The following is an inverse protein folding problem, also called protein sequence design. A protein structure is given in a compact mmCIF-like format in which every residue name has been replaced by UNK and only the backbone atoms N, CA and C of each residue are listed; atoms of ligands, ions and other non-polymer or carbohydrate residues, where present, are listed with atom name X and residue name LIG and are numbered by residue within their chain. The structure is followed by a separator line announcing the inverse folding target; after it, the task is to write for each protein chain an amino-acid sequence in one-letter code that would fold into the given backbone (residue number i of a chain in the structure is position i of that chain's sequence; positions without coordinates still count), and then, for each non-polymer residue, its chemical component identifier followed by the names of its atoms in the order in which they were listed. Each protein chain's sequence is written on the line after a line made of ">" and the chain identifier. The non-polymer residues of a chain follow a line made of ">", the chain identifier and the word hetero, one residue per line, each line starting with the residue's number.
data_IF_108135721952
#
_entry.id   IF_108135721952
#
_cell.length_a   1.000
_cell.length_b   1.000
_cell.length_c   1.000
_cell.angle_alpha   90.00
_cell.angle_beta   90.00
_cell.angle_gamma   90.00
#
_symmetry.space_group_name_H-M   'P 1'
#
loop_
_entity.id
_entity.type
_entity.pdbx_description
1 polymer ?
#
# COMPACT_ATOMS: atom_id res chain seq x y z
N UNK A 1 22.61 -10.16 -16.60
CA UNK A 1 22.79 -8.82 -16.92
C UNK A 1 21.28 -8.27 -17.49
N UNK A 2 21.20 -8.65 -18.93
CA UNK A 2 20.23 -8.28 -19.79
C UNK A 2 18.74 -8.78 -19.24
N UNK A 3 18.88 -10.11 -18.75
CA UNK A 3 17.48 -10.35 -18.15
C UNK A 3 17.14 -9.44 -16.57
N UNK A 4 18.08 -8.73 -16.34
CA UNK A 4 17.80 -8.13 -15.00
C UNK A 4 17.10 -6.56 -15.76
N UNK A 5 17.88 -6.10 -16.39
CA UNK A 5 17.43 -4.94 -17.30
C UNK A 5 15.77 -5.15 -18.15
N UNK A 6 16.01 -6.52 -18.42
CA UNK A 6 14.57 -6.44 -19.16
C UNK A 6 13.42 -6.06 -18.16
N UNK A 7 13.48 -7.31 -17.29
CA UNK A 7 12.99 -7.66 -15.93
C UNK A 7 12.45 -6.21 -15.08
N UNK A 8 13.50 -4.95 -15.23
CA UNK A 8 13.47 -3.99 -14.59
C UNK A 8 12.23 -2.96 -15.88
N UNK A 9 12.26 -2.82 -16.71
CA UNK A 9 11.84 -2.35 -18.11
C UNK A 9 10.03 -3.37 -17.88
N UNK A 10 10.09 -4.25 -17.76
CA UNK A 10 8.53 -4.82 -17.73
C UNK A 10 7.76 -4.85 -16.69
N UNK A 11 8.66 -4.78 -15.28
CA UNK A 11 8.60 -3.97 -14.08
C UNK A 11 7.65 -2.53 -14.32
N UNK A 12 8.83 -1.77 -14.53
CA UNK A 12 8.27 -0.37 -15.09
C UNK A 12 6.87 -0.13 -15.68
N UNK A 13 6.60 -1.23 -16.64
CA UNK A 13 5.34 -0.79 -17.50
C UNK A 13 4.30 -1.29 -16.81
N UNK A 14 4.55 -2.38 -15.80
CA UNK A 14 3.15 -3.25 -15.44
C UNK A 14 3.00 -2.50 -14.32
N UNK A 15 3.95 -1.88 -13.25
CA UNK A 15 3.57 -0.74 -12.27
C UNK A 15 3.04 0.43 -12.73
N UNK A 16 3.40 1.20 -13.68
CA UNK A 16 2.90 2.18 -14.41
C UNK A 16 1.13 1.58 -14.99
N UNK A 17 1.00 0.74 -15.23
CA UNK A 17 -0.34 0.13 -15.45
C UNK A 17 -1.13 -0.28 -14.52
N UNK A 18 -0.39 -0.71 -13.25
CA UNK A 18 -1.27 -0.93 -11.77
C UNK A 18 -1.72 0.04 -11.22
N UNK A 19 -0.21 1.34 -11.22
CA UNK A 19 -0.87 2.98 -10.59
C UNK A 19 -1.61 3.27 -11.21
N UNK A 20 -1.92 3.15 -12.58
CA UNK A 20 -3.34 4.14 -13.24
C UNK A 20 -4.34 3.83 -13.19
N UNK A 21 -4.72 2.09 -12.90
CA UNK A 21 -5.72 1.50 -12.13
C UNK A 21 -6.07 1.36 -10.74
N UNK A 22 -7.35 1.99 -10.20
CA UNK A 22 -7.47 2.44 -8.72
C UNK A 22 -7.85 0.99 -8.25
N UNK A 23 -7.03 0.48 -6.89
CA UNK A 23 -7.71 -0.54 -6.56
C UNK A 23 -6.61 -1.97 -7.03
N UNK A 24 -5.48 -1.42 -8.08
CA UNK A 24 -4.75 -2.44 -8.16
C UNK A 24 -3.33 -2.39 -7.38
N UNK A 25 -2.93 -3.00 -7.11
CA UNK A 25 -1.52 -2.94 -6.10
C UNK A 25 -0.42 -4.06 -6.48
N UNK A 26 1.30 -3.72 -6.13
CA UNK A 26 1.79 -4.49 -6.62
C UNK A 26 1.70 -5.70 -5.61
N UNK A 27 1.63 -5.64 -4.51
CA UNK A 27 0.72 -7.15 -4.11
C UNK A 27 -0.12 -7.93 -4.94
N UNK A 28 -0.67 -7.80 -5.95
CA UNK A 28 -1.50 -8.53 -6.57
C UNK A 28 -0.86 -9.21 -7.31
N UNK A 29 0.41 -9.04 -7.43
CA UNK A 29 1.27 -9.80 -8.68
C UNK A 29 1.53 -11.48 -7.94
N UNK A 30 0.74 -11.41 -7.10
CA UNK A 30 1.02 -12.96 -6.22
C UNK A 30 -0.16 -13.67 -6.88
N UNK A 31 -0.72 -13.55 -7.32
CA UNK A 31 -1.99 -13.98 -8.70
C UNK A 31 -0.82 -14.70 -9.44
N UNK A 32 -0.30 -14.32 -9.63
CA UNK A 32 1.00 -14.19 -11.16
C UNK A 32 1.61 -15.41 -10.98
N UNK A 33 1.96 -15.59 -9.23
CA UNK A 33 3.07 -16.64 -8.95
C UNK A 33 3.52 -17.99 -9.53
N UNK A 34 2.45 -18.69 -9.52
CA UNK A 34 2.09 -20.06 -10.82
C UNK A 34 2.40 -19.78 -11.70
N UNK A 35 2.53 -18.34 -12.60
CA UNK A 35 2.53 -18.48 -13.97
C UNK A 35 4.31 -18.17 -13.67
N UNK A 36 4.42 -17.31 -13.19
CA UNK A 36 6.26 -16.81 -12.78
C UNK A 36 7.26 -18.36 -12.41
N UNK A 37 6.74 -18.73 -11.79
CA UNK A 37 7.11 -19.81 -10.93
C UNK A 37 7.21 -21.19 -12.44
N UNK A 38 7.00 -20.94 -13.40
CA UNK A 38 7.37 -21.75 -14.65
C UNK A 38 8.06 -21.47 -15.50
N UNK A 39 8.42 -19.89 -15.44
CA UNK A 39 9.36 -19.53 -15.87
C UNK A 39 10.52 -19.68 -15.40
N UNK A 40 11.34 -20.45 -14.31
CA UNK A 40 12.22 -21.15 -13.83
C UNK A 40 13.38 -20.20 -13.47
N UNK A 41 12.46 -18.65 -14.10
CA UNK A 41 14.05 -16.72 -13.84
C UNK A 41 14.79 -17.34 -12.46
N UNK A 42 15.95 -16.80 -12.45
CA UNK A 42 16.66 -16.63 -11.21
C UNK A 42 15.66 -15.69 -10.19
N UNK A 43 16.13 -15.81 -8.95
CA UNK A 43 15.57 -15.44 -8.04
C UNK A 43 15.94 -13.48 -7.97
N UNK A 44 17.35 -13.07 -8.37
CA UNK A 44 17.11 -12.44 -8.28
C UNK A 44 16.32 -10.93 -9.57
N UNK A 45 15.69 -12.02 -10.98
CA UNK A 45 15.12 -11.23 -11.79
C UNK A 45 14.52 -10.73 -11.33
N UNK A 46 13.26 -11.99 -10.35
CA UNK A 46 11.93 -11.28 -10.09
C UNK A 46 12.26 -10.56 -9.00
N UNK A 47 13.21 -10.30 -8.14
CA UNK A 47 13.36 -9.35 -7.19
C UNK A 47 13.38 -7.93 -7.83
N UNK A 48 14.23 -7.90 -9.17
CA UNK A 48 14.85 -6.66 -9.81
C UNK A 48 12.99 -6.24 -10.72
N UNK A 49 12.39 -7.32 -11.08
CA UNK A 49 10.69 -7.02 -11.75
C UNK A 49 9.86 -6.62 -10.50
N UNK A 50 9.77 -7.31 -9.25
CA UNK A 50 8.62 -6.72 -8.39
C UNK A 50 9.24 -5.17 -7.83
N UNK A 51 10.44 -4.81 -7.14
CA UNK A 51 11.39 -3.84 -6.56
C UNK A 51 10.86 -2.69 -7.99
N UNK A 52 11.03 -2.76 -9.06
CA UNK A 52 10.78 -1.89 -9.82
C UNK A 52 9.53 -2.06 -10.52
N UNK A 53 8.56 -2.60 -10.10
CA UNK A 53 6.66 -2.88 -10.02
C UNK A 53 6.41 -1.90 -9.29
N UNK A 54 6.98 -2.09 -7.96
CA UNK A 54 6.10 -1.16 -6.57
C UNK A 54 7.03 0.04 -6.51
N UNK A 55 8.16 0.64 -6.88
CA UNK A 55 8.61 1.69 -7.15
C UNK A 55 7.86 2.52 -8.46
N UNK A 56 7.61 1.98 -9.21
CA UNK A 56 7.16 2.92 -10.51
C UNK A 56 5.27 3.10 -10.11
N UNK A 57 4.59 2.08 -9.63
CA UNK A 57 2.87 2.03 -8.65
C UNK A 57 3.21 3.42 -8.04
N UNK A 58 3.86 3.28 -7.14
CA UNK A 58 3.64 4.37 -6.19
C UNK A 58 3.85 5.76 -6.82
N UNK A 59 4.78 6.00 -7.37
CA UNK A 59 5.03 7.20 -8.42
C UNK A 59 3.33 7.62 -9.25
N UNK A 60 3.09 6.58 -9.39
CA UNK A 60 1.44 6.71 -11.12
C UNK A 60 0.37 6.72 -9.70
N UNK A 61 0.21 5.53 -9.21
CA UNK A 61 -1.38 5.79 -8.14
C UNK A 61 -1.49 6.46 -7.38
N UNK A 62 -0.59 8.01 -7.62
CA UNK A 62 -0.89 9.18 -6.93
C UNK A 62 -1.58 10.03 -7.41
N UNK A 63 -1.68 9.48 -9.07
CA UNK A 63 -2.15 10.30 -9.68
C UNK A 63 -4.03 10.27 -9.64
N UNK A 64 -4.46 9.10 -9.83
CA UNK A 64 -5.61 8.18 -9.50
C UNK A 64 -5.88 8.92 -7.94
N UNK A 65 -5.32 8.72 -7.13
CA UNK A 65 -5.75 8.37 -5.57
C UNK A 65 -5.94 9.93 -5.87
N UNK A 66 -5.18 11.07 -5.66
CA UNK A 66 -5.39 12.53 -6.09
C UNK A 66 -6.44 12.85 -6.76
N UNK A 67 -7.04 12.40 -7.69
CA UNK A 67 -7.97 12.97 -8.58
C UNK A 67 -9.07 12.29 -8.04
N UNK A 68 -9.53 10.88 -7.37
CA UNK A 68 -10.75 10.48 -6.82
C UNK A 68 -11.09 10.56 -5.77
N UNK A 69 -9.64 12.13 -4.75
CA UNK A 69 -9.86 12.50 -3.51
C UNK A 69 -9.86 11.08 -2.43
N UNK A 70 -9.47 9.68 -3.05
CA UNK A 70 -9.37 8.31 -2.66
C UNK A 70 -8.44 7.89 -2.24
N UNK A 71 -7.25 8.41 -0.72
CA UNK A 71 -6.19 7.43 -0.27
C UNK A 71 -6.18 5.89 -0.53
N UNK A 72 -5.08 6.19 -0.70
CA UNK A 72 -4.17 4.00 -0.36
C UNK A 72 -3.60 4.58 0.63
N UNK A 73 -3.55 3.38 1.11
CA UNK A 73 -2.21 2.90 2.53
C UNK A 73 -1.06 3.39 2.22
N UNK A 74 -0.60 4.52 3.02
CA UNK A 74 0.71 4.96 2.84
C UNK A 74 0.66 6.34 2.29
N UNK A 75 -0.56 6.64 1.29
CA UNK A 75 -0.71 8.07 1.07
C UNK A 75 -1.43 8.59 1.11
N UNK A 76 -2.24 8.85 2.43
CA UNK A 76 -3.70 9.51 3.20
C UNK A 76 -3.30 10.60 3.53
N UNK A 77 -1.61 11.19 3.92
CA UNK A 77 -1.52 12.02 4.70
C UNK A 77 -1.28 13.28 3.28
N UNK A 78 -0.74 12.69 2.14
CA UNK A 78 -0.34 13.38 1.11
C UNK A 78 -1.52 13.73 -0.05
N UNK A 79 -2.24 12.83 -0.22
CA UNK A 79 -3.69 13.02 -1.18
C UNK A 79 -4.18 13.73 -0.84
N UNK A 80 -4.87 13.98 0.41
CA UNK A 80 -5.84 15.00 0.96
C UNK A 80 -5.60 16.53 0.56
N UNK A 81 -4.54 16.86 0.51
CA UNK A 81 -3.78 18.21 0.04
C UNK A 81 -3.48 18.51 -1.15
N UNK A 82 -3.26 17.37 -1.60
CA UNK A 82 -3.04 17.54 -2.99
C UNK A 82 -4.14 17.36 -3.94
N UNK A 83 -5.37 16.57 -3.48
CA UNK A 83 -7.09 16.75 -4.17
C UNK A 83 -7.00 17.88 -3.88
N UNK A 84 -7.06 19.03 -2.98
CA UNK A 84 -7.86 20.32 -2.68
C UNK A 84 -6.77 20.99 -3.64
N UNK A 85 -5.42 21.08 -4.12
CA UNK A 85 -4.71 21.83 -4.94
C UNK A 85 -5.58 21.46 -6.67
N UNK A 86 -5.98 20.07 -6.86
CA UNK A 86 -6.42 19.57 -7.68
C UNK A 86 -7.99 20.44 -8.49
N UNK A 87 -8.74 20.62 -7.08
CA UNK A 87 -9.81 21.21 -6.95
C UNK A 87 -9.73 22.92 -7.38
N UNK A 88 -8.60 23.06 -6.67
CA UNK A 88 -8.12 24.70 -7.11
C UNK A 88 -7.53 25.43 -8.79
N UNK A 89 -7.67 24.17 -9.09
CA UNK A 89 -6.54 24.16 -10.84
C UNK A 89 -5.22 24.17 -10.70
N UNK A 90 -4.73 23.62 -9.80
CA UNK A 90 -3.31 23.43 -9.59
C UNK A 90 -2.93 21.90 -9.55
N UNK A 91 -3.31 21.20 -10.06
CA UNK A 91 -3.30 19.66 -9.87
C UNK A 91 -1.66 19.43 -10.61
N UNK A 92 -1.41 19.89 -11.69
CA UNK A 92 0.06 19.47 -12.36
C UNK A 92 0.87 20.31 -10.89
N UNK A 93 0.97 21.00 -10.31
CA UNK A 93 1.54 21.64 -8.98
C UNK A 93 1.40 20.63 -8.01
N UNK A 94 0.62 19.90 -8.03
CA UNK A 94 0.63 18.78 -6.64
C UNK A 94 1.14 17.63 -7.15
N UNK A 95 1.20 16.96 -8.62
CA UNK A 95 1.66 16.06 -9.23
C UNK A 95 3.16 16.25 -8.96
N UNK A 96 3.86 17.18 -9.57
CA UNK A 96 5.06 18.37 -9.22
C UNK A 96 5.83 18.15 -8.06
N UNK A 97 4.88 18.50 -6.93
CA UNK A 97 5.34 18.56 -5.76
C UNK A 97 5.16 16.71 -5.15
N UNK A 98 4.72 16.17 -5.74
CA UNK A 98 4.73 14.74 -5.27
C UNK A 98 5.95 13.57 -5.84
N UNK A 99 6.35 14.12 -7.05
CA UNK A 99 7.58 13.79 -7.82
C UNK A 99 8.76 14.39 -7.15
N UNK A 100 8.77 15.26 -6.93
CA UNK A 100 9.90 15.98 -5.89
C UNK A 100 10.47 15.66 -4.46
N UNK A 101 9.17 14.86 -4.14
CA UNK A 101 9.16 14.70 -2.44
C UNK A 101 9.86 13.30 -2.20
N UNK A 102 8.90 12.73 -3.74
CA UNK A 102 9.81 11.33 -4.16
C UNK A 102 11.22 11.00 -4.58
N UNK A 103 11.64 11.85 -5.09
CA UNK A 103 13.06 12.28 -5.37
C UNK A 103 13.84 12.43 -4.27
N UNK A 104 13.41 13.14 -3.35
CA UNK A 104 14.05 13.93 -2.43
C UNK A 104 13.99 12.64 -1.14
N UNK A 105 12.71 11.76 -1.11
CA UNK A 105 13.21 10.87 -0.56
C UNK A 105 14.08 9.65 -0.48
N UNK A 106 14.53 9.50 -1.98
CA UNK A 106 15.69 8.14 -2.82
C UNK A 106 16.63 9.13 -2.05
N UNK A 107 17.26 10.44 -2.34
CA UNK A 107 18.34 11.42 -1.70
C UNK A 107 18.77 11.05 -0.01
N UNK A 108 17.40 11.58 0.63
CA UNK A 108 17.35 10.65 1.77
C UNK A 108 17.54 9.64 2.68
N UNK A 109 16.75 8.57 1.91
CA UNK A 109 16.85 6.91 2.40
C UNK A 109 18.51 6.59 2.06
N UNK A 110 19.45 6.60 0.30
CA UNK A 110 20.66 7.03 0.20
C UNK A 110 21.72 7.11 1.54
N UNK A 111 21.49 8.38 1.72
CA UNK A 111 21.82 9.40 3.08
C UNK A 111 21.33 8.87 4.23
N UNK A 112 20.46 8.18 4.62
CA UNK A 112 20.34 7.85 6.06
C UNK A 112 20.69 5.97 6.35
N UNK A 113 21.19 5.42 4.52
CA UNK A 113 21.19 3.76 4.77
C UNK A 113 22.10 3.32 5.59
N UNK A 114 23.34 4.01 6.08
CA UNK A 114 24.02 3.55 6.76
C UNK A 114 23.67 3.29 8.06
N UNK A 115 23.36 4.28 8.74
CA UNK A 115 22.34 4.56 10.16
C UNK A 115 21.20 3.34 10.16
N UNK A 116 20.42 3.09 9.15
CA UNK A 116 19.52 2.34 9.28
C UNK A 116 20.12 0.33 9.02
N UNK A 117 20.98 0.85 8.69
CA UNK A 117 21.60 -1.20 8.94
C UNK A 117 22.14 -1.01 10.07
N UNK A 118 22.57 0.03 11.04
CA UNK A 118 23.22 -0.92 11.87
C UNK A 118 21.82 -0.17 13.19
N UNK A 119 21.27 0.66 13.19
CA UNK A 119 20.43 0.94 14.12
C UNK A 119 18.69 -0.28 14.29
N UNK A 120 18.44 -0.37 13.25
CA UNK A 120 17.14 -1.10 12.95
C UNK A 120 17.32 -2.70 13.63
N UNK A 121 17.51 -3.01 13.37
CA UNK A 121 18.17 -4.53 13.93
C UNK A 121 17.70 -4.50 15.42
N UNK A 122 18.79 -3.47 15.97
CA UNK A 122 18.88 -3.12 17.14
C UNK A 122 17.51 -2.91 18.37
N UNK A 123 17.27 -1.98 17.13
CA UNK A 123 15.44 -2.26 17.51
C UNK A 123 14.09 -2.85 17.49
N UNK A 124 14.55 -3.89 16.39
CA UNK A 124 14.25 -4.40 16.20
C UNK A 124 14.08 -5.75 17.26
N UNK A 125 15.12 -6.22 17.70
CA UNK A 125 15.67 -7.36 18.79
C UNK A 125 15.24 -6.63 20.00
N UNK A 126 14.90 -5.44 20.10
CA UNK A 126 14.51 -5.00 21.18
C UNK A 126 13.15 -4.80 21.90
N UNK A 127 12.28 -4.42 20.51
CA UNK A 127 10.85 -4.77 20.47
C UNK A 127 9.94 -6.00 20.19
N UNK A 128 10.82 -6.67 19.47
CA UNK A 128 10.13 -7.91 19.15
C UNK A 128 9.11 -8.89 20.68
N UNK A 129 9.98 -8.68 21.60
CA UNK A 129 9.08 -8.97 22.84
C UNK A 129 7.94 -8.75 23.30
N UNK A 130 8.15 -7.00 23.12
CA UNK A 130 6.75 -6.22 23.17
C UNK A 130 5.24 -5.60 22.26
N UNK A 131 5.88 -6.58 20.76
CA UNK A 131 5.21 -6.29 19.66
C UNK A 131 3.53 -6.37 19.85
N UNK A 132 2.97 -7.32 20.03
CA UNK A 132 1.27 -7.88 20.98
C UNK A 132 1.32 -6.81 22.38
N UNK A 133 1.58 -6.05 22.65
CA UNK A 133 1.66 -5.63 23.84
C UNK A 133 1.66 -4.43 23.18
N UNK A 134 2.32 -3.45 22.05
CA UNK A 134 2.16 -2.40 21.64
C UNK A 134 1.14 -2.52 20.32
N UNK A 135 0.83 -3.59 19.82
CA UNK A 135 -0.17 -3.56 18.87
C UNK A 135 -1.90 -3.11 19.78
N UNK A 136 -1.94 -4.21 20.96
CA UNK A 136 -3.05 -3.65 21.97
C UNK A 136 -3.10 -2.78 22.29
N UNK A 137 -2.07 -1.66 22.47
CA UNK A 137 -2.32 -0.67 23.15
C UNK A 137 -2.63 0.63 21.89
N UNK A 138 -1.86 0.42 20.53
CA UNK A 138 -1.95 1.07 19.75
C UNK A 138 -3.64 1.19 18.94
N UNK A 139 -4.19 -0.06 19.31
CA UNK A 139 -5.45 -0.44 18.89
C UNK A 139 -6.64 0.07 20.25
N UNK A 140 -5.84 -0.11 21.24
CA UNK A 140 -6.63 0.58 22.25
C UNK A 140 -6.83 1.93 22.20
N UNK A 141 -6.00 2.94 22.31
CA UNK A 141 -5.73 4.58 21.71
C UNK A 141 -6.12 4.76 20.50
N UNK A 142 -6.66 4.07 19.85
CA UNK A 142 -7.49 4.14 18.60
C UNK A 142 -8.54 4.43 18.80
N UNK A 143 -9.19 3.22 19.56
CA UNK A 143 -10.43 2.92 20.05
C UNK A 143 -11.20 3.85 20.89
N UNK A 144 -10.10 4.70 22.06
CA UNK A 144 -10.38 5.52 23.26
C UNK A 144 -10.53 7.16 22.49
N UNK A 145 -10.07 7.15 21.16
CA UNK A 145 -9.61 8.40 20.14
C UNK A 145 -11.16 9.10 19.92
N UNK A 146 -11.81 7.93 19.78
CA UNK A 146 -13.68 8.29 19.02
C UNK A 146 -13.91 9.08 20.10
N UNK A 147 -14.19 10.05 19.24
CA UNK A 147 -15.57 10.70 20.40
C UNK A 147 -16.65 10.03 20.99
N UNK A 148 -17.56 9.66 19.87
CA UNK A 148 -18.79 9.04 20.77
C UNK A 148 -18.67 7.42 21.12
N UNK A 149 -20.20 7.69 21.92
CA UNK A 149 -19.64 6.16 22.65
C UNK A 149 -20.00 5.09 21.83
N UNK A 150 -21.11 5.46 20.83
CA UNK A 150 -21.44 4.85 19.61
C UNK A 150 -20.53 4.62 18.54
N UNK A 151 -19.45 5.61 18.79
CA UNK A 151 -18.53 5.40 17.14
C UNK A 151 -17.27 4.71 17.70
N UNK A 152 -17.29 4.45 19.12
CA UNK A 152 -16.28 3.42 19.92
C UNK A 152 -16.44 2.03 20.02
N UNK A 153 -17.97 1.81 20.44
CA UNK A 153 -18.59 0.70 20.34
C UNK A 153 -18.41 -0.30 18.76
N UNK A 154 -18.71 1.01 17.74
CA UNK A 154 -18.50 0.34 15.71
C UNK A 154 -16.71 0.22 16.01
N UNK A 155 -16.36 1.02 16.23
CA UNK A 155 -14.53 0.73 15.72
C UNK A 155 -14.15 -0.65 17.16
N UNK A 156 -14.81 -0.52 17.78
CA UNK A 156 -14.36 -2.09 18.54
C UNK A 156 -14.77 -3.37 18.00
N UNK A 157 -16.40 -3.33 17.25
CA UNK A 157 -17.09 -4.34 16.91
C UNK A 157 -16.09 -4.77 15.10
N UNK A 158 -15.74 -3.27 14.69
CA UNK A 158 -15.58 -3.40 13.44
C UNK A 158 -13.59 -4.50 13.58
N UNK A 159 -13.06 -4.02 14.89
CA UNK A 159 -11.65 -4.80 15.03
C UNK A 159 -11.76 -6.18 15.33
N UNK A 160 -13.22 -6.52 15.95
CA UNK A 160 -13.56 -7.94 16.82
C UNK A 160 -13.54 -8.77 15.14
N UNK A 161 -14.38 -8.01 14.16
CA UNK A 161 -14.36 -8.76 12.73
C UNK A 161 -13.70 -8.93 12.59
N UNK A 162 -12.35 -7.92 12.04
CA UNK A 162 -11.22 -8.04 11.52
C UNK A 162 -9.96 -9.11 12.12
N UNK A 163 -10.10 -9.27 13.41
CA UNK A 163 -9.48 -10.37 13.86
C UNK A 163 -9.76 -11.38 13.67
N UNK A 164 -11.43 -11.75 14.10
CA UNK A 164 -12.24 -13.13 13.77
C UNK A 164 -11.73 -13.61 12.64
N UNK A 165 -11.91 -12.78 11.43
CA UNK A 165 -11.66 -12.87 9.81
C UNK A 165 -10.28 -13.58 9.90
N UNK A 166 -8.98 -12.83 10.31
CA UNK A 166 -8.09 -13.09 10.72
C UNK A 166 -7.63 -14.52 10.89
N UNK A 167 -8.20 -14.68 12.26
CA UNK A 167 -8.51 -15.88 12.65
C UNK A 167 -8.88 -16.99 11.69
N UNK A 168 -9.99 -17.20 11.57
CA UNK A 168 -10.81 -17.93 10.69
C UNK A 168 -9.63 -18.32 9.21
N UNK A 169 -8.65 -17.49 8.73
CA UNK A 169 -8.18 -17.84 7.40
C UNK A 169 -7.22 -19.06 8.41
N UNK A 170 -6.42 -18.66 9.31
CA UNK A 170 -5.71 -19.98 10.00
C UNK A 170 -5.98 -21.35 9.46
N UNK A 171 -7.35 -21.45 9.83
CA UNK A 171 -7.81 -22.41 9.64
C UNK A 171 -8.57 -23.09 8.12
N UNK A 172 -8.58 -22.65 7.05
CA UNK A 172 -8.74 -22.55 5.93
C UNK A 172 -7.58 -23.34 5.22
N UNK A 173 -7.81 -24.63 4.79
CA UNK A 173 -7.00 -25.54 3.70
C UNK A 173 -6.24 -25.03 2.98
N UNK A 174 -5.80 -23.79 2.26
CA UNK A 174 -5.29 -22.92 1.50
C UNK A 174 -3.68 -22.86 1.54
N UNK A 175 -3.07 -22.28 1.02
CA UNK A 175 -1.96 -21.80 1.29
C UNK A 175 -2.46 -20.21 2.03
N UNK A 176 -1.57 -19.93 2.36
CA UNK A 176 -1.54 -18.52 3.53
C UNK A 176 -0.80 -17.42 2.26
N UNK A 177 -0.06 -17.74 1.61
CA UNK A 177 0.11 -16.81 0.71
C UNK A 177 -0.84 -16.43 -0.32
N UNK A 178 -1.70 -17.31 -0.68
CA UNK A 178 -2.91 -17.15 -1.60
C UNK A 178 -3.99 -16.29 -0.68
N UNK A 179 -4.22 -16.81 0.50
CA UNK A 179 -5.30 -16.44 1.12
C UNK A 179 -5.11 -14.95 1.34
N UNK A 180 -4.10 -14.25 1.50
CA UNK A 180 -3.58 -12.76 1.62
C UNK A 180 -4.42 -11.73 0.35
N UNK A 181 -4.43 -12.59 -0.83
CA UNK A 181 -4.97 -11.74 -1.84
C UNK A 181 -6.50 -11.52 -1.96
N UNK A 182 -7.37 -12.47 -1.63
CA UNK A 182 -8.57 -12.57 -1.78
C UNK A 182 -9.45 -11.56 -0.10
N UNK A 183 -8.33 -11.48 1.22
CA UNK A 183 -8.68 -10.33 1.91
C UNK A 183 -8.05 -9.83 1.94
N UNK A 184 -7.35 -8.60 1.00
CA UNK A 184 -6.95 -7.61 0.66
C UNK A 184 -7.88 -7.36 0.12
N UNK A 185 -7.98 -7.90 -0.79
CA UNK A 185 -8.96 -7.03 -2.05
C UNK A 185 -10.34 -6.81 -1.22
N UNK A 186 -10.57 -8.15 -0.61
CA UNK A 186 -11.93 -8.14 -0.39
C UNK A 186 -12.61 -7.34 0.71
N UNK A 187 -11.16 -6.72 1.56
CA UNK A 187 -11.41 -5.59 2.43
C UNK A 187 -11.22 -4.32 2.21
N UNK A 188 -9.86 -4.26 1.21
CA UNK A 188 -10.14 -2.64 1.08
C UNK A 188 -10.52 -2.50 -0.35
N UNK A 189 -10.66 -3.40 -1.37
CA UNK A 189 -10.57 -2.82 -3.01
C UNK A 189 -12.20 -3.00 -2.86
N UNK A 190 -13.00 -3.89 -2.56
CA UNK A 190 -14.57 -4.08 -2.49
C UNK A 190 -15.45 -2.68 -1.92
N UNK A 191 -14.55 -2.56 -0.50
CA UNK A 191 -15.29 -1.00 -0.40
C UNK A 191 -15.11 -0.14 -0.65
N UNK A 192 -14.18 0.31 -1.09
CA UNK A 192 -13.90 1.72 -2.33
C UNK A 192 -15.14 1.56 -3.14
N UNK A 193 -14.83 0.31 -4.48
CA UNK A 193 -16.09 0.73 -5.50
C UNK A 193 -17.36 0.30 -4.72
N UNK A 194 -17.38 0.15 -3.47
CA UNK A 194 -18.94 0.34 -2.73
C UNK A 194 -19.13 1.83 -2.46
N UNK A 195 -18.04 2.44 -1.64
CA UNK A 195 -18.42 3.82 -1.31
C UNK A 195 -18.32 4.98 -2.53
N UNK A 196 -18.25 4.47 -4.05
CA UNK A 196 -17.93 5.48 -5.28
C UNK A 196 -19.08 5.67 -6.05
N UNK A 197 -20.19 4.61 -5.32
CA UNK A 197 -21.19 4.72 -6.51
C UNK A 197 -21.83 6.20 -6.70
N UNK A 198 -21.16 7.23 -5.86
CA UNK A 198 -21.92 8.25 -6.09
C UNK A 198 -21.53 9.20 -7.64
N UNK A 199 -22.16 9.94 -8.53
CA UNK A 199 -21.98 10.76 -9.78
C UNK A 199 -21.24 12.00 -8.94
N UNK A 200 -19.97 10.73 -9.66
CA UNK A 200 -18.56 12.23 -9.69
C UNK A 200 -18.99 13.22 -10.89
N UNK A 201 -19.14 14.66 -10.14
CA UNK A 201 -19.51 15.90 -11.48
C UNK A 201 -17.98 16.23 -11.28
N UNK A 202 -17.05 16.04 -12.70
CA UNK A 202 -15.90 16.55 -12.62
C UNK A 202 -15.65 17.90 -13.27
N UNK A 203 -15.21 18.98 -12.11
CA UNK A 203 -15.18 20.34 -12.36
C UNK A 203 -14.90 20.59 -13.73
N UNK A 204 -15.13 21.15 -14.49
CA UNK A 204 -14.78 22.13 -15.71
C UNK A 204 -13.51 22.93 -15.53
#
# INVERSE_FOLDING_TARGET
>A
MLEILLAIIVGLLVGVLFGLIPGLHPNTIILLVPLIAQLSLPPLVIIAFVVSLGISNTFVDFIPSMLLGAPEAGNELSVLPAHKMLLQGNGYDAVKLAVIGGLGSILLVIALLPAIIFTVPGIYEASRPFTYALLIFIVLVMIMHEKAAKKKSIAFLCFMLAGMTGISTTYLPIDKNVILFPMLSGLFGVSILLFNNHKISIPK
#
